data_IF_306863659659
#
_entry.id   IF_306863659659
#
_cell.length_a   1.000
_cell.length_b   1.000
_cell.length_c   1.000
_cell.angle_alpha   90.00
_cell.angle_beta   90.00
_cell.angle_gamma   90.00
#
_symmetry.space_group_name_H-M   'P 1'
#
loop_
_entity.id
_entity.type
_entity.pdbx_description
1 polymer ?
#
# COMPACT_ATOMS: atom_id res chain seq x y z
N UNK A 1 13.28 32.60 -10.40
CA UNK A 1 13.57 31.98 -12.27
C UNK A 1 13.07 31.12 -12.12
N UNK A 2 12.62 30.80 -13.49
CA UNK A 2 11.69 29.97 -13.77
C UNK A 2 12.84 28.39 -14.70
N UNK A 3 12.47 27.03 -14.09
CA UNK A 3 13.14 26.28 -14.70
C UNK A 3 14.90 26.06 -14.57
N UNK A 4 15.42 26.61 -13.82
CA UNK A 4 16.83 26.84 -13.49
C UNK A 4 17.04 25.49 -13.00
N UNK A 5 18.27 24.89 -13.17
CA UNK A 5 18.88 24.19 -13.07
C UNK A 5 19.34 23.93 -11.67
N UNK A 6 19.95 22.93 -10.67
CA UNK A 6 20.58 23.03 -9.59
C UNK A 6 21.43 23.78 -9.06
N UNK A 7 21.49 24.69 -8.29
CA UNK A 7 22.13 25.45 -7.91
C UNK A 7 22.39 25.58 -5.93
N UNK A 8 23.49 26.57 -5.79
CA UNK A 8 23.60 26.43 -4.16
C UNK A 8 22.21 27.61 -3.86
N UNK A 9 20.98 28.28 -4.25
CA UNK A 9 20.15 28.73 -3.77
C UNK A 9 18.93 27.84 -4.06
N UNK A 10 19.19 26.85 -5.37
CA UNK A 10 18.23 26.00 -5.35
C UNK A 10 18.78 24.41 -5.88
N UNK A 11 19.27 23.55 -4.88
CA UNK A 11 19.26 22.83 -4.46
C UNK A 11 19.10 21.72 -5.44
N UNK A 12 17.99 21.42 -5.76
CA UNK A 12 17.43 20.35 -6.88
C UNK A 12 16.61 21.11 -8.08
N UNK A 13 17.12 22.73 -8.26
CA UNK A 13 16.08 24.06 -8.94
C UNK A 13 15.05 24.24 -8.77
N UNK A 14 14.66 24.54 -9.89
CA UNK A 14 13.32 25.13 -9.51
C UNK A 14 12.12 24.66 -11.19
N UNK A 15 10.84 24.61 -10.84
CA UNK A 15 9.31 23.89 -11.48
C UNK A 15 9.92 25.24 -12.68
N UNK A 16 8.51 24.78 -13.43
CA UNK A 16 7.68 25.48 -14.35
C UNK A 16 7.66 26.90 -13.88
N UNK A 17 7.02 27.01 -12.41
CA UNK A 17 6.36 27.96 -12.78
C UNK A 17 7.64 29.14 -11.36
N UNK A 18 8.71 28.43 -10.66
CA UNK A 18 9.63 29.17 -10.13
C UNK A 18 9.74 28.75 -9.08
N UNK A 19 9.10 27.66 -8.48
CA UNK A 19 8.71 27.57 -7.22
C UNK A 19 10.28 26.90 -6.49
N UNK A 20 10.52 26.42 -5.78
CA UNK A 20 12.07 25.35 -5.44
C UNK A 20 11.63 23.86 -5.33
N UNK A 21 12.42 23.38 -5.82
CA UNK A 21 12.01 21.93 -6.32
C UNK A 21 12.48 20.89 -5.07
N UNK A 22 13.30 21.14 -4.61
CA UNK A 22 13.64 20.43 -3.07
C UNK A 22 12.52 20.52 -2.10
N UNK A 23 12.06 22.31 -1.38
CA UNK A 23 10.93 22.30 -0.82
C UNK A 23 9.70 21.59 -1.15
N UNK A 24 9.24 21.35 -2.60
CA UNK A 24 8.07 20.59 -3.20
C UNK A 24 8.12 19.31 -3.00
N UNK A 25 9.51 18.74 -3.20
CA UNK A 25 9.57 17.29 -2.44
C UNK A 25 9.37 16.72 -1.49
N UNK A 26 9.80 17.61 -0.50
CA UNK A 26 10.54 17.81 0.78
C UNK A 26 8.20 17.68 1.33
N UNK A 27 7.89 18.94 0.84
CA UNK A 27 6.52 18.99 1.02
C UNK A 27 5.31 17.73 0.53
N UNK A 28 6.09 17.72 -0.91
CA UNK A 28 4.98 16.17 -1.39
C UNK A 28 4.62 14.58 -0.50
N UNK A 29 6.02 14.95 0.31
CA UNK A 29 5.97 13.70 1.72
C UNK A 29 4.64 13.69 1.81
N UNK A 30 3.99 14.25 2.46
CA UNK A 30 2.77 14.63 3.33
C UNK A 30 1.82 14.01 2.17
N UNK A 31 1.44 13.86 1.04
CA UNK A 31 0.19 13.94 0.03
C UNK A 31 0.56 12.45 -0.31
N UNK A 32 2.06 11.89 -0.67
CA UNK A 32 1.57 10.87 -1.43
C UNK A 32 2.18 9.82 -0.40
N UNK A 33 2.94 9.68 0.68
CA UNK A 33 3.10 8.97 1.44
C UNK A 33 1.97 9.04 2.80
N UNK A 34 1.29 9.89 3.00
CA UNK A 34 0.43 9.66 4.09
C UNK A 34 -1.20 9.40 3.15
N UNK A 35 -1.32 9.42 1.80
CA UNK A 35 -2.38 9.01 1.26
C UNK A 35 -2.46 7.24 0.93
N UNK A 36 -0.57 6.99 0.84
CA UNK A 36 -0.44 5.47 1.12
C UNK A 36 -0.94 5.16 1.99
N UNK A 37 -0.53 5.55 3.10
CA UNK A 37 -0.66 5.01 4.79
C UNK A 37 -2.22 4.89 5.20
N UNK A 38 -2.79 5.86 4.37
CA UNK A 38 -4.04 5.93 4.62
C UNK A 38 -4.97 4.91 4.13
N UNK A 39 -4.75 4.30 2.89
CA UNK A 39 -5.40 3.51 1.62
C UNK A 39 -4.70 2.06 2.54
N UNK A 40 -3.30 1.79 2.95
CA UNK A 40 -3.02 0.51 3.23
C UNK A 40 -3.48 0.55 4.60
N UNK A 41 -4.37 1.00 5.42
CA UNK A 41 -4.97 1.24 6.74
C UNK A 41 -5.95 0.63 6.66
N UNK A 42 -6.78 1.28 5.55
CA UNK A 42 -8.32 0.96 5.45
C UNK A 42 -8.36 -0.47 4.74
N UNK A 43 -7.80 -0.70 3.28
CA UNK A 43 -7.61 -1.79 3.40
C UNK A 43 -7.17 -2.98 3.60
N UNK A 44 -6.45 -2.52 4.89
CA UNK A 44 -5.81 -3.72 5.89
C UNK A 44 -7.30 -4.17 6.86
N UNK A 45 -7.79 -3.13 7.13
CA UNK A 45 -8.83 -3.28 8.37
C UNK A 45 -10.14 -4.14 7.52
N UNK A 46 -10.38 -3.53 6.52
CA UNK A 46 -11.37 -4.32 5.61
C UNK A 46 -10.83 -5.54 5.37
N UNK A 47 -9.52 -6.02 4.69
CA UNK A 47 -9.32 -7.28 4.76
C UNK A 47 -9.37 -8.51 5.75
N UNK A 48 -8.47 -7.79 7.07
CA UNK A 48 -9.07 -8.55 8.00
C UNK A 48 -10.45 -8.53 8.35
N UNK A 49 -11.31 -7.54 8.37
CA UNK A 49 -12.97 -7.70 9.02
C UNK A 49 -13.54 -9.08 7.89
N UNK A 50 -13.20 -8.40 6.16
CA UNK A 50 -13.73 -9.82 5.42
C UNK A 50 -12.99 -11.11 5.18
N UNK A 51 -12.21 -11.56 5.96
CA UNK A 51 -11.21 -12.55 5.96
C UNK A 51 -11.82 -13.50 7.16
N UNK A 52 -11.86 -12.69 8.42
CA UNK A 52 -12.04 -13.29 9.50
C UNK A 52 -13.92 -13.41 9.28
N UNK A 53 -14.49 -12.50 8.99
CA UNK A 53 -15.83 -13.29 8.72
C UNK A 53 -16.33 -14.21 7.68
N UNK A 54 -14.89 -14.66 6.59
CA UNK A 54 -15.12 -15.41 5.60
C UNK A 54 -14.72 -16.81 6.76
N UNK A 55 -13.98 -16.82 7.61
CA UNK A 55 -13.38 -18.05 7.57
C UNK A 55 -14.08 -18.65 8.72
N UNK A 56 -14.71 -17.37 9.85
CA UNK A 56 -15.56 -18.12 11.08
C UNK A 56 -17.08 -18.46 10.37
N UNK A 57 -18.24 -17.68 9.44
CA UNK A 57 -19.01 -18.40 8.88
C UNK A 57 -18.62 -18.70 7.97
N UNK A 58 -19.23 -20.00 7.75
CA UNK A 58 -19.02 -20.85 5.78
C UNK A 58 -19.91 -20.37 5.46
N UNK A 59 -21.23 -19.81 5.73
CA UNK A 59 -22.22 -19.03 4.78
C UNK A 59 -22.01 -17.84 4.21
N UNK A 60 -21.36 -16.83 4.48
CA UNK A 60 -20.77 -15.76 4.21
C UNK A 60 -19.49 -16.06 3.57
N UNK A 61 -18.53 -17.07 4.05
CA UNK A 61 -17.64 -17.14 3.12
C UNK A 61 -18.05 -17.59 1.52
N UNK A 62 -18.49 -18.06 1.08
CA UNK A 62 -19.54 -18.26 -0.22
C UNK A 62 -19.46 -17.09 -1.02
N UNK A 63 -20.49 -16.28 -0.65
CA UNK A 63 -20.43 -14.82 -0.89
C UNK A 63 -19.46 -14.17 -1.32
N UNK A 64 -18.95 -13.94 0.34
CA UNK A 64 -17.58 -12.98 0.17
C UNK A 64 -16.44 -13.21 -0.77
N UNK A 65 -16.10 -14.52 -0.72
CA UNK A 65 -14.99 -14.84 -1.74
C UNK A 65 -15.52 -14.74 -3.21
N UNK A 66 -16.84 -15.02 -3.70
CA UNK A 66 -17.06 -14.76 -4.57
C UNK A 66 -17.02 -13.04 -5.15
N UNK A 67 -17.44 -12.11 -4.10
CA UNK A 67 -17.14 -10.61 -4.50
C UNK A 67 -15.84 -11.13 -4.41
N UNK A 68 -15.09 -11.20 -3.81
CA UNK A 68 -13.57 -11.20 -4.15
C UNK A 68 -12.93 -11.69 -5.22
N UNK A 69 -13.53 -12.54 -5.82
CA UNK A 69 -12.99 -13.14 -6.89
C UNK A 69 -13.58 -12.21 -8.18
N UNK A 70 -14.32 -11.34 -7.76
CA UNK A 70 -15.07 -10.04 -9.19
C UNK A 70 -13.80 -9.03 -9.38
N UNK A 71 -13.42 -8.91 -8.21
CA UNK A 71 -12.59 -8.16 -7.84
C UNK A 71 -11.29 -7.86 -8.08
N UNK A 72 -10.89 -9.40 -8.30
CA UNK A 72 -9.80 -10.23 -8.88
C UNK A 72 -9.49 -10.35 -10.32
N UNK A 73 -10.94 -10.28 -10.98
CA UNK A 73 -11.36 -10.33 -12.50
C UNK A 73 -11.14 -9.30 -13.15
N UNK A 74 -10.82 -8.10 -12.46
CA UNK A 74 -10.09 -7.03 -12.89
C UNK A 74 -8.76 -6.40 -12.46
N UNK A 75 -7.86 -5.71 -13.92
CA UNK A 75 -6.90 -5.11 -13.05
C UNK A 75 -6.98 -3.80 -12.53
N UNK A 76 -5.96 -4.33 -11.02
CA UNK A 76 -6.69 -2.76 -10.18
C UNK A 76 -6.09 -1.66 -10.29
N UNK A 77 -5.33 -1.37 -11.15
CA UNK A 77 -5.14 0.08 -11.91
C UNK A 77 -6.20 0.37 -12.59
N UNK A 78 -7.30 -0.27 -13.46
CA UNK A 78 -8.38 -0.14 -14.23
C UNK A 78 -8.94 0.27 -13.63
N UNK A 79 -9.68 -0.35 -12.73
CA UNK A 79 -10.48 -0.51 -11.67
C UNK A 79 -10.18 1.12 -11.01
N UNK A 80 -9.29 1.57 -10.48
CA UNK A 80 -8.85 2.68 -9.92
C UNK A 80 -8.94 4.15 -10.62
N UNK A 81 -8.58 3.71 -12.15
CA UNK A 81 -9.05 4.72 -13.31
C UNK A 81 -10.24 4.84 -13.58
N UNK A 82 -10.87 3.84 -13.17
CA UNK A 82 -12.59 4.26 -13.05
C UNK A 82 -12.96 4.54 -12.40
N UNK A 83 -12.53 4.83 -11.20
CA UNK A 83 -12.69 5.31 -9.98
C UNK A 83 -12.84 6.56 -9.74
N UNK A 84 -11.81 7.04 -10.14
CA UNK A 84 -11.42 8.44 -9.58
C UNK A 84 -11.97 9.19 -11.19
N UNK A 85 -12.12 8.68 -12.26
CA UNK A 85 -13.05 9.46 -13.39
C UNK A 85 -14.31 9.82 -12.92
N UNK A 86 -15.02 8.57 -11.52
CA UNK A 86 -16.39 9.52 -11.00
C UNK A 86 -16.10 10.71 -10.48
N UNK A 87 -15.08 10.31 -9.27
CA UNK A 87 -15.03 10.86 -7.79
C UNK A 87 -14.28 12.73 -8.11
N UNK A 88 -13.17 12.27 -9.02
CA UNK A 88 -12.63 13.48 -9.26
C UNK A 88 -11.51 13.32 -8.90
N UNK A 89 -9.94 14.15 -9.16
CA UNK A 89 -8.94 13.83 -8.78
C UNK A 89 -8.58 14.64 -7.62
N UNK A 90 -8.73 14.26 -6.28
CA UNK A 90 -9.01 14.66 -4.93
C UNK A 90 -8.67 13.27 -4.27
N UNK A 91 -8.27 13.71 -3.14
CA UNK A 91 -7.37 12.76 -1.58
C UNK A 91 -8.53 11.93 -2.07
N UNK A 92 -9.67 11.73 -1.40
CA UNK A 92 -10.85 10.94 -1.38
C UNK A 92 -11.26 10.40 -2.62
N UNK A 93 -11.23 10.70 -3.85
CA UNK A 93 -11.08 9.63 -5.02
C UNK A 93 -9.88 8.57 -5.43
N UNK A 94 -8.70 9.40 -4.62
CA UNK A 94 -8.05 8.79 -4.58
C UNK A 94 -7.79 7.52 -3.48
N UNK A 95 -8.18 7.81 -2.02
CA UNK A 95 -8.22 6.55 -1.37
C UNK A 95 -9.12 5.76 -1.56
N UNK A 96 -10.53 6.56 -2.22
CA UNK A 96 -11.10 5.06 -3.07
C UNK A 96 -10.37 4.56 -3.51
N UNK A 97 -9.94 4.89 -4.99
CA UNK A 97 -9.49 4.57 -5.97
C UNK A 97 -7.97 3.27 -5.80
N UNK A 98 -7.83 3.33 -4.55
CA UNK A 98 -6.54 1.98 -4.01
C UNK A 98 -7.33 1.38 -3.34
N UNK A 99 -8.74 2.00 -2.54
CA UNK A 99 -8.58 0.83 -0.82
C UNK A 99 -10.56 -0.31 -1.76
N UNK A 100 -11.18 0.32 -2.89
CA UNK A 100 -11.95 -0.49 -3.64
C UNK A 100 -10.92 -1.81 -4.13
N UNK A 101 -10.51 -1.76 -5.40
CA UNK A 101 -9.60 -2.77 -5.15
C UNK A 101 -8.65 -3.25 -4.52
N UNK A 102 -8.25 -2.61 -3.62
CA UNK A 102 -6.85 -3.43 -2.72
C UNK A 102 -7.16 -4.43 -1.56
N UNK A 103 -8.32 -4.18 -1.21
CA UNK A 103 -8.74 -4.75 0.31
C UNK A 103 -9.15 -6.56 -0.13
N UNK A 104 -9.52 -7.04 -1.45
CA UNK A 104 -9.08 -8.42 -1.82
C UNK A 104 -7.95 -9.09 -1.46
N UNK A 105 -6.62 -8.51 -1.55
CA UNK A 105 -5.72 -9.36 -0.98
C UNK A 105 -5.81 -9.41 0.13
N UNK A 106 -5.80 -8.84 0.74
CA UNK A 106 -5.81 -8.57 2.18
C UNK A 106 -6.93 -9.76 3.04
N UNK A 107 -8.04 -9.57 2.78
CA UNK A 107 -9.12 -10.56 2.94
C UNK A 107 -8.96 -11.93 2.60
N UNK A 108 -8.28 -12.28 1.56
CA UNK A 108 -7.98 -13.99 0.76
C UNK A 108 -6.45 -14.24 1.70
N UNK A 109 -6.04 -13.15 2.34
CA UNK A 109 -4.81 -13.95 3.17
C UNK A 109 -4.60 -13.94 4.52
N UNK A 110 -6.00 -12.92 5.04
CA UNK A 110 -6.29 -13.36 6.22
C UNK A 110 -7.26 -14.90 6.44
N UNK A 111 -8.16 -14.71 5.52
CA UNK A 111 -8.99 -16.15 5.52
C UNK A 111 -8.19 -17.25 5.41
N UNK A 112 -7.21 -17.49 4.92
CA UNK A 112 -5.97 -18.23 4.80
C UNK A 112 -5.64 -18.66 6.52
N UNK A 113 -4.95 -17.83 6.74
CA UNK A 113 -4.52 -17.63 7.89
C UNK A 113 -5.42 -18.00 9.12
N UNK A 114 -6.45 -17.91 9.04
CA UNK A 114 -7.66 -17.70 10.07
C UNK A 114 -8.11 -18.74 9.40
N UNK A 115 -8.34 -19.71 8.89
CA UNK A 115 -8.99 -21.36 8.76
C UNK A 115 -7.43 -22.17 9.15
N UNK A 116 -6.27 -21.65 9.04
CA UNK A 116 -5.23 -22.60 9.09
C UNK A 116 -5.34 -22.68 10.42
N UNK A 117 -5.60 -21.54 10.94
CA UNK A 117 -5.84 -21.75 13.19
C UNK A 117 -6.76 -21.99 13.82
N UNK A 118 -8.06 -22.24 12.58
CA UNK A 118 -8.93 -22.78 12.86
C UNK A 118 -9.19 -24.20 13.29
N UNK A 119 -8.18 -24.54 12.22
CA UNK A 119 -8.10 -25.94 12.22
C UNK A 119 -7.09 -26.82 13.29
N UNK A 120 -6.50 -25.92 14.31
CA UNK A 120 -5.49 -26.41 15.30
C UNK A 120 -5.84 -26.56 16.41
N UNK A 121 -6.19 -28.11 17.02
CA UNK A 121 -5.99 -28.55 18.22
C UNK A 121 -6.99 -27.57 19.37
N UNK A 122 -5.89 -26.78 19.55
CA UNK A 122 -6.20 -25.84 20.69
C UNK A 122 -7.12 -24.92 20.35
N UNK A 123 -8.03 -24.93 19.31
CA UNK A 123 -9.09 -23.82 19.13
C UNK A 123 -10.11 -24.58 19.57
N UNK A 124 -9.97 -26.18 18.97
CA UNK A 124 -10.89 -27.47 19.14
C UNK A 124 -11.45 -27.40 20.67
N UNK A 125 -10.61 -27.66 21.01
CA UNK A 125 -10.10 -27.61 22.54
C UNK A 125 -11.31 -26.50 23.58
N UNK A 126 -10.71 -25.21 23.07
CA UNK A 126 -11.43 -24.12 23.76
C UNK A 126 -12.68 -23.88 23.19
N UNK A 127 -12.95 -24.52 22.24
CA UNK A 127 -14.54 -24.34 21.85
C UNK A 127 -15.01 -25.61 22.45
N UNK A 128 -14.92 -26.83 22.48
CA UNK A 128 -15.84 -27.88 23.44
C UNK A 128 -15.66 -27.23 24.97
N UNK A 129 -15.48 -26.22 25.33
CA UNK A 129 -15.47 -25.94 26.83
C UNK A 129 -16.16 -24.22 26.39
N UNK A 130 -16.76 -24.35 25.74
CA UNK A 130 -18.00 -23.54 24.89
C UNK A 130 -17.65 -21.89 24.86
N UNK A 131 -16.18 -21.82 24.64
CA UNK A 131 -16.40 -20.15 23.28
C UNK A 131 -16.82 -20.67 22.44
N UNK A 132 -17.85 -18.68 22.51
CA UNK A 132 -18.25 -18.72 20.96
C UNK A 132 -17.39 -17.83 20.27
N UNK A 133 -17.88 -17.50 18.79
CA UNK A 133 -17.11 -17.21 17.56
C UNK A 133 -16.02 -15.94 18.54
N UNK A 134 -16.91 -15.21 18.80
CA UNK A 134 -16.19 -13.34 19.23
C UNK A 134 -14.79 -13.75 20.18
N UNK A 135 -15.03 -15.11 21.01
CA UNK A 135 -13.79 -15.25 21.83
C UNK A 135 -12.61 -15.84 21.21
N UNK A 136 -13.06 -16.99 20.42
CA UNK A 136 -11.56 -17.20 19.73
C UNK A 136 -11.30 -16.48 18.29
N UNK A 137 -11.99 -15.37 17.77
CA UNK A 137 -11.63 -15.03 17.41
C UNK A 137 -10.48 -13.61 17.81
N UNK A 138 -10.96 -13.36 18.88
CA UNK A 138 -9.96 -12.30 19.79
C UNK A 138 -8.97 -13.29 20.31
N UNK A 139 -9.13 -14.61 21.01
CA UNK A 139 -7.81 -14.96 21.58
C UNK A 139 -7.13 -15.74 20.90
N UNK A 140 -7.70 -16.25 19.95
CA UNK A 140 -6.89 -17.32 18.90
C UNK A 140 -6.70 -17.16 17.39
N UNK A 141 -7.28 -15.74 16.63
CA UNK A 141 -7.50 -15.63 15.40
C UNK A 141 -6.05 -14.24 15.37
N UNK A 142 -6.80 -13.57 15.94
CA UNK A 142 -6.18 -11.92 16.19
C UNK A 142 -4.89 -11.60 16.02
N UNK A 143 -4.13 -12.63 17.46
CA UNK A 143 -2.56 -12.64 17.43
C UNK A 143 -1.80 -12.85 16.29
N UNK A 144 -2.46 -14.62 15.70
CA UNK A 144 -1.55 -14.83 14.65
C UNK A 144 -2.13 -14.36 13.06
N UNK A 145 -2.90 -13.83 13.10
CA UNK A 145 -3.09 -12.79 11.72
C UNK A 145 -2.52 -11.37 11.88
N UNK A 146 -2.54 -10.84 13.19
CA UNK A 146 -1.97 -9.64 12.95
C UNK A 146 -0.36 -9.54 12.58
N UNK A 147 0.61 -10.34 12.96
CA UNK A 147 2.08 -9.88 12.52
C UNK A 147 1.52 -10.01 10.92
N UNK A 148 1.21 -11.69 10.26
CA UNK A 148 1.63 -11.17 8.90
C UNK A 148 0.70 -10.38 8.27
N UNK A 149 -0.36 -9.84 8.45
CA UNK A 149 -0.96 -8.38 8.13
C UNK A 149 0.03 -7.39 8.11
N UNK A 150 0.63 -7.34 9.02
CA UNK A 150 1.52 -5.96 9.24
C UNK A 150 2.86 -6.19 8.10
N UNK A 151 3.36 -7.38 8.12
CA UNK A 151 4.19 -7.35 7.07
C UNK A 151 3.30 -7.16 5.52
N UNK A 152 2.99 -7.63 5.34
CA UNK A 152 1.95 -7.69 4.36
C UNK A 152 1.28 -6.14 3.87
N UNK A 153 1.28 -5.68 4.88
CA UNK A 153 0.61 -3.91 4.40
C UNK A 153 1.99 -3.52 4.88
N UNK A 154 3.21 -3.32 5.51
CA UNK A 154 4.73 -2.57 5.36
C UNK A 154 4.97 -2.58 3.37
N UNK A 155 5.21 -3.77 3.31
CA UNK A 155 5.45 -3.85 1.71
C UNK A 155 4.32 -3.31 0.72
N UNK A 156 2.93 -3.49 1.22
CA UNK A 156 1.89 -2.60 0.61
C UNK A 156 2.07 -1.17 0.14
N UNK A 157 2.65 -0.33 1.21
CA UNK A 157 2.90 0.98 1.32
C UNK A 157 3.52 1.35 0.11
N UNK A 158 4.92 0.64 -0.24
CA UNK A 158 5.80 1.57 -1.24
C UNK A 158 4.85 0.98 -2.60
N UNK A 159 3.96 -0.10 -2.38
CA UNK A 159 3.49 -0.25 -3.80
C UNK A 159 2.03 0.66 -4.00
N UNK A 160 0.84 1.37 -3.05
CA UNK A 160 0.25 2.37 -2.79
C UNK A 160 1.06 3.71 -3.31
N UNK A 161 2.19 4.05 -3.26
CA UNK A 161 2.88 4.87 -3.51
C UNK A 161 3.54 4.92 -4.63
N UNK A 162 3.57 3.89 -5.42
CA UNK A 162 3.81 3.80 -6.82
C UNK A 162 2.72 3.94 -7.65
N UNK A 163 1.56 3.41 -7.39
CA UNK A 163 0.20 3.61 -7.74
C UNK A 163 -0.04 5.26 -7.85
N UNK A 164 -0.34 5.67 -6.65
CA UNK A 164 -0.64 7.32 -6.69
C UNK A 164 0.00 7.60 -7.37
N UNK A 165 1.64 7.48 -7.56
CA UNK A 165 2.51 8.50 -8.89
C UNK A 165 2.34 8.02 -10.08
N UNK A 166 1.93 7.09 -10.49
CA UNK A 166 1.30 6.35 -11.84
C UNK A 166 -0.17 7.41 -12.30
N UNK A 167 -1.11 7.14 -11.01
CA UNK A 167 -1.88 8.22 -11.55
C UNK A 167 -1.99 9.59 -11.12
N UNK A 168 -0.77 10.04 -10.29
CA UNK A 168 -0.99 11.74 -10.72
C UNK A 168 0.30 11.92 -12.25
N UNK A 169 1.27 11.14 -12.46
CA UNK A 169 1.89 11.01 -13.82
C UNK A 169 0.92 10.89 -14.76
N UNK A 170 -0.30 10.30 -15.02
CA UNK A 170 -1.13 10.21 -15.57
C UNK A 170 -2.43 11.74 -15.43
N UNK A 171 -2.13 12.63 -14.99
CA UNK A 171 -3.13 13.50 -14.20
C UNK A 171 -3.74 13.43 -13.26
N UNK A 172 -4.15 12.19 -12.94
CA UNK A 172 -5.50 11.98 -12.29
C UNK A 172 -5.26 12.01 -10.65
N UNK A 173 -3.59 12.39 -10.64
CA UNK A 173 -3.16 12.43 -8.64
C UNK A 173 -3.81 13.93 -8.22
N UNK A 174 -3.39 13.80 -7.06
CA UNK A 174 -3.54 15.71 -6.42
C UNK A 174 -3.42 16.58 -7.17
N UNK A 175 -3.90 17.51 -7.53
CA UNK A 175 -4.41 18.50 -7.90
C UNK A 175 -3.93 19.53 -7.58
N UNK A 176 -2.58 20.66 -8.29
CA UNK A 176 -2.17 21.76 -7.70
C UNK A 176 -3.16 22.59 -7.11
N UNK A 177 -2.48 23.28 -5.85
CA UNK A 177 -1.70 23.23 -4.97
C UNK A 177 -0.68 22.13 -4.38
N UNK A 178 -1.27 21.44 -3.93
CA UNK A 178 -0.72 20.31 -3.20
C UNK A 178 1.02 19.71 -3.84
N UNK A 179 1.67 19.56 -3.61
CA UNK A 179 2.92 19.29 -4.00
C UNK A 179 2.89 17.50 -4.13
N UNK A 180 2.47 16.98 -4.66
CA UNK A 180 2.36 15.82 -4.93
C UNK A 180 3.25 15.09 -6.15
N UNK A 181 4.20 13.50 -5.85
CA UNK A 181 5.25 13.74 -6.53
C UNK A 181 5.12 13.05 -7.84
N UNK A 182 3.77 12.76 -8.20
CA UNK A 182 3.30 12.25 -9.70
C UNK A 182 3.05 13.24 -10.66
N UNK A 183 2.09 14.03 -9.45
CA UNK A 183 1.86 15.36 -10.02
C UNK A 183 3.11 16.83 -10.56
N UNK A 184 4.14 16.58 -9.83
CA UNK A 184 5.21 16.78 -10.20
C UNK A 184 5.92 16.54 -11.28
N UNK A 185 5.72 15.65 -11.29
CA UNK A 185 6.69 14.60 -12.34
C UNK A 185 5.58 14.54 -13.74
N UNK A 186 4.09 14.61 -13.61
CA UNK A 186 3.55 14.95 -14.82
C UNK A 186 4.15 16.86 -15.05
N UNK A 187 3.83 17.46 -14.35
CA UNK A 187 4.27 19.11 -14.99
C UNK A 187 5.59 19.04 -15.11
N UNK A 188 6.76 18.35 -15.09
CA UNK A 188 7.84 18.31 -15.92
C UNK A 188 7.88 17.83 -17.35
N UNK A 189 6.88 16.97 -17.55
CA UNK A 189 6.93 16.14 -19.26
C UNK A 189 6.90 16.90 -20.11
N UNK A 190 6.08 18.14 -19.98
CA UNK A 190 6.32 19.36 -21.65
C UNK A 190 7.60 19.76 -21.63
N UNK A 191 8.48 20.01 -20.52
CA UNK A 191 9.22 20.51 -20.45
C UNK A 191 10.68 19.81 -20.50
N UNK A 192 11.16 18.27 -20.43
CA UNK A 192 11.93 17.67 -20.00
C UNK A 192 12.92 17.63 -21.02
N UNK A 193 12.74 18.18 -22.10
CA UNK A 193 13.85 18.54 -23.25
C UNK A 193 14.71 19.81 -22.50
N UNK A 194 14.02 20.39 -21.83
CA UNK A 194 14.87 21.80 -21.18
C UNK A 194 15.12 21.83 -19.87
N UNK A 195 14.35 20.72 -19.21
CA UNK A 195 14.48 21.07 -17.36
C UNK A 195 14.35 19.36 -17.06
N UNK A 196 15.02 18.63 -17.56
CA UNK A 196 14.89 17.35 -16.88
C UNK A 196 14.67 16.85 -15.41
N UNK A 197 15.49 17.68 -14.42
CA UNK A 197 15.85 17.37 -12.97
C UNK A 197 14.31 17.34 -12.40
N UNK A 198 13.13 17.93 -13.24
CA UNK A 198 11.82 18.30 -12.60
C UNK A 198 11.46 17.03 -12.03
N UNK A 199 11.40 16.31 -13.20
CA UNK A 199 10.65 14.88 -13.93
C UNK A 199 11.93 13.79 -13.08
N UNK A 200 13.17 13.81 -13.18
CA UNK A 200 14.02 12.98 -12.14
C UNK A 200 14.31 12.91 -11.06
N UNK A 201 14.31 13.88 -9.92
CA UNK A 201 14.44 14.10 -8.86
C UNK A 201 12.61 13.79 -8.47
N UNK A 202 11.94 14.06 -8.74
CA UNK A 202 10.74 13.27 -8.33
C UNK A 202 10.31 12.29 -8.79
N UNK A 203 10.79 11.20 -9.71
CA UNK A 203 11.08 10.18 -9.69
C UNK A 203 11.81 9.35 -9.24
N UNK A 204 12.83 10.06 -8.89
CA UNK A 204 14.04 9.76 -7.48
C UNK A 204 13.33 9.58 -6.47
N UNK A 205 12.57 10.46 -5.68
CA UNK A 205 11.66 10.37 -4.75
C UNK A 205 10.68 9.34 -4.31
N UNK A 206 9.74 8.95 -5.39
CA UNK A 206 9.34 7.97 -5.65
C UNK A 206 10.10 6.64 -5.31
N UNK A 207 10.91 6.38 -6.13
CA UNK A 207 11.67 4.98 -6.23
C UNK A 207 12.57 5.01 -5.20
N UNK A 208 12.87 5.71 -4.03
CA UNK A 208 13.67 5.74 -2.83
C UNK A 208 12.78 5.49 -1.86
N UNK A 209 11.56 5.93 -2.03
CA UNK A 209 10.42 6.13 -1.14
C UNK A 209 9.92 4.40 -1.05
N UNK A 210 9.58 3.66 -2.20
CA UNK A 210 9.33 2.56 -2.33
C UNK A 210 10.60 1.24 -2.63
N UNK A 211 11.34 1.83 -2.52
CA UNK A 211 12.41 0.85 -1.51
C UNK A 211 12.77 0.60 -0.49
N UNK A 212 12.55 2.24 0.20
CA UNK A 212 12.57 2.20 1.84
C UNK A 212 11.67 0.92 2.51
N UNK A 213 10.42 1.65 2.15
CA UNK A 213 9.04 0.46 2.32
C UNK A 213 9.30 -1.05 2.26
N UNK A 214 10.08 -1.09 0.74
CA UNK A 214 10.25 -2.81 0.60
C UNK A 214 11.12 -3.17 1.58
N UNK A 215 12.54 -2.53 1.76
CA UNK A 215 13.77 -3.11 2.93
C UNK A 215 12.71 -2.67 4.28
N UNK A 216 12.18 -2.23 4.78
CA UNK A 216 11.60 -2.08 6.15
C UNK A 216 10.34 -3.30 6.17
N UNK A 217 9.72 -3.54 4.88
CA UNK A 217 8.53 -4.60 4.81
C UNK A 217 9.14 -6.31 4.96
N UNK A 218 10.52 -6.02 4.58
CA UNK A 218 11.43 -7.43 4.58
C UNK A 218 11.99 -7.77 6.17
N UNK A 219 12.61 -6.24 6.32
CA UNK A 219 13.18 -6.62 7.95
C UNK A 219 11.96 -7.03 9.18
N UNK A 220 10.73 -6.17 8.31
CA UNK A 220 9.29 -7.10 9.84
C UNK A 220 9.26 -7.98 9.30
N UNK A 221 9.29 -8.99 8.08
CA UNK A 221 9.04 -9.90 7.87
C UNK A 221 10.17 -10.85 8.58
N UNK A 222 11.42 -11.17 8.06
CA UNK A 222 12.05 -11.47 8.88
C UNK A 222 12.08 -11.46 10.38
N UNK A 223 11.79 -10.42 11.20
CA UNK A 223 11.19 -10.23 12.63
C UNK A 223 10.14 -11.03 12.73
N UNK A 224 9.83 -11.48 12.06
CA UNK A 224 8.30 -11.88 12.97
C UNK A 224 8.71 -13.77 12.40
N UNK A 225 9.34 -13.98 11.35
CA UNK A 225 9.64 -15.31 10.57
C UNK A 225 10.89 -15.59 11.24
N UNK A 226 11.44 -15.76 12.36
CA UNK A 226 12.38 -16.08 12.25
C UNK A 226 13.49 -17.68 12.18
N UNK A 227 12.57 -18.35 11.77
CA UNK A 227 12.89 -19.73 11.00
C UNK A 227 14.48 -19.67 9.41
N UNK A 228 13.04 -18.49 8.98
CA UNK A 228 14.10 -18.14 7.70
C UNK A 228 15.37 -17.97 7.54
N UNK A 229 15.80 -17.30 8.85
CA UNK A 229 16.96 -16.81 8.73
C UNK A 229 18.01 -17.75 9.01
N UNK A 230 17.91 -19.23 10.10
CA UNK A 230 18.49 -20.09 10.44
C UNK A 230 19.32 -20.99 9.00
N UNK A 231 18.05 -20.98 8.29
CA UNK A 231 18.49 -22.10 7.13
C UNK A 231 19.92 -21.42 6.55
N UNK A 232 19.98 -19.85 5.85
CA UNK A 232 21.02 -19.11 5.14
C UNK A 232 22.31 -19.50 5.66
N UNK A 233 21.92 -19.61 6.79
CA UNK A 233 23.47 -19.85 8.21
C UNK A 233 24.04 -20.94 8.07
N UNK A 234 23.44 -21.93 7.94
CA UNK A 234 23.65 -23.53 7.88
C UNK A 234 24.56 -24.06 5.96
N UNK A 235 24.22 -23.09 5.16
CA UNK A 235 24.77 -23.97 4.16
C UNK A 235 26.05 -22.61 3.58
N UNK A 236 26.67 -22.64 4.25
CA UNK A 236 28.36 -22.08 4.63
C UNK A 236 28.78 -23.10 4.96
N UNK A 237 29.70 -24.56 4.25
CA UNK A 237 30.87 -25.14 4.24
C UNK A 237 32.12 -24.38 4.26
N UNK A 238 32.59 -24.61 5.61
CA UNK A 238 34.39 -24.22 5.51
C UNK A 238 35.22 -24.29 4.01
#
# INVERSE_FOLDING_TARGET
MRMTGPSFTYPLGTDTLGRCLASRILFGVRPSIGLAMAATCMVTLAGIMVGVLSAVFRRLDMVLMRITDCFFALPGMVLALVIISFTGPNPWGILLALSVPGWPKYARVVRGIARSQLAQPQVEAVRCMGAGPLYVTRTCLLPWIWPQVTTIATLGIGGKVATIAGLGFLGLGVQPPTPEWGAIMYGGLPVLGIAPHISLFSGLAIALTVLAFTLVGEGVHEAINPLIGEDANETMPD
#
